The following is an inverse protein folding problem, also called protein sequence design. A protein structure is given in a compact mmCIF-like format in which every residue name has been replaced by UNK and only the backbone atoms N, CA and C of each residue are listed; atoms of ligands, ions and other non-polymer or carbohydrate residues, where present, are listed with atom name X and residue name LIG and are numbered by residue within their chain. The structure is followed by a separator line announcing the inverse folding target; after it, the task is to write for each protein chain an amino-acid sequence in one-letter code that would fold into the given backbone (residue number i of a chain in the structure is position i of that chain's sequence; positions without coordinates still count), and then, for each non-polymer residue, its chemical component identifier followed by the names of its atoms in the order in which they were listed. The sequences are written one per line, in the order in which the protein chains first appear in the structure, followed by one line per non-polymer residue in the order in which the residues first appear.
data_IF_249105111108
#
_entry.id   IF_249105111108
#
_cell.length_a   1.000
_cell.length_b   1.000
_cell.length_c   1.000
_cell.angle_alpha   90.00
_cell.angle_beta   90.00
_cell.angle_gamma   90.00
#
_symmetry.space_group_name_H-M   'P 1'
#
loop_
_entity.id
_entity.type
_entity.pdbx_description
1 polymer ?
#
# COMPACT_ATOMS: atom_id res chain seq x y z
N UNK A 1 -12.94 -12.59 -5.19
CA UNK A 1 -11.61 -11.51 -4.31
C UNK A 1 -12.16 -10.50 -4.09
N UNK A 2 -10.68 -10.04 -2.75
CA UNK A 2 -11.77 -8.85 -2.23
C UNK A 2 -11.66 -7.39 -3.22
N UNK A 3 -10.72 -7.71 -4.05
CA UNK A 3 -10.90 -6.64 -5.43
C UNK A 3 -12.38 -6.80 -6.16
N UNK A 4 -12.48 -8.31 -6.32
CA UNK A 4 -14.26 -8.78 -7.03
C UNK A 4 -15.27 -8.06 -6.38
N UNK A 5 -15.27 -8.16 -4.98
CA UNK A 5 -16.28 -7.85 -4.05
C UNK A 5 -16.62 -6.13 -3.18
N UNK A 6 -15.51 -5.68 -3.96
CA UNK A 6 -15.32 -4.30 -3.61
C UNK A 6 -16.50 -3.34 -4.54
N UNK A 7 -17.54 -2.59 -3.31
CA UNK A 7 -18.60 -2.16 -4.07
C UNK A 7 -18.34 -1.03 -4.52
N UNK A 8 -18.83 -0.13 -5.77
CA UNK A 8 -18.44 0.75 -6.43
C UNK A 8 -17.20 1.29 -6.41
N UNK A 9 -16.41 2.32 -6.71
CA UNK A 9 -14.96 3.25 -6.55
C UNK A 9 -14.45 2.64 -5.76
N UNK A 10 -13.16 2.67 -5.94
CA UNK A 10 -11.63 2.27 -4.85
C UNK A 10 -10.86 1.58 -5.07
N UNK A 11 -10.43 0.83 -4.38
CA UNK A 11 -9.06 0.34 -4.20
C UNK A 11 -8.96 -1.14 -3.21
N UNK A 12 -8.21 -2.20 -3.80
CA UNK A 12 -7.84 -2.95 -2.97
C UNK A 12 -6.20 -3.42 -2.88
N UNK A 13 -5.69 -3.61 -1.85
CA UNK A 13 -4.46 -3.09 -1.09
C UNK A 13 -3.44 -4.85 -0.66
N UNK A 14 -2.68 -5.07 -0.64
CA UNK A 14 -1.80 -5.96 -0.26
C UNK A 14 -1.32 -4.65 0.79
N UNK A 15 -0.95 -4.66 1.97
CA UNK A 15 -0.56 -4.09 2.49
C UNK A 15 0.57 -4.91 3.50
N UNK A 16 1.85 -4.04 4.49
CA UNK A 16 2.52 -4.70 5.80
C UNK A 16 1.65 -3.92 6.75
N UNK A 17 1.32 -4.52 8.03
CA UNK A 17 0.79 -3.91 8.99
C UNK A 17 2.29 -3.45 9.77
N UNK A 18 1.98 -2.76 11.39
CA UNK A 18 2.75 -2.41 12.31
C UNK A 18 3.79 -3.88 12.60
N UNK A 19 2.99 -4.50 12.97
CA UNK A 19 3.91 -6.07 13.27
C UNK A 19 4.70 -6.73 11.95
N UNK A 20 4.43 -6.17 11.18
CA UNK A 20 5.07 -6.53 10.05
C UNK A 20 4.48 -7.27 9.24
N UNK A 21 3.38 -7.72 9.00
CA UNK A 21 2.37 -8.80 8.78
C UNK A 21 1.44 -8.24 7.52
N UNK A 22 1.75 -9.28 6.82
CA UNK A 22 0.54 -9.08 5.44
C UNK A 22 -0.84 -8.71 5.81
N UNK A 23 -1.82 -8.26 5.08
CA UNK A 23 -3.01 -7.83 5.12
C UNK A 23 -3.47 -7.64 3.55
N UNK A 24 -4.94 -8.08 3.59
CA UNK A 24 -5.63 -7.59 2.53
C UNK A 24 -6.14 -6.31 3.06
N UNK A 25 -6.47 -5.27 2.30
CA UNK A 25 -7.46 -4.17 2.85
C UNK A 25 -8.05 -3.40 1.55
N UNK A 26 -9.24 -2.88 1.78
CA UNK A 26 -10.35 -2.03 0.62
C UNK A 26 -10.30 -0.46 1.63
N UNK A 27 -10.80 0.14 0.01
CA UNK A 27 -10.77 1.43 0.79
C UNK A 27 -11.42 2.41 -0.39
N UNK A 28 -12.82 2.86 -0.03
CA UNK A 28 -13.79 3.73 -0.79
C UNK A 28 -12.92 4.84 -1.84
N UNK A 29 -13.56 5.11 -2.83
CA UNK A 29 -12.68 6.17 -3.57
C UNK A 29 -11.44 6.79 -3.06
N UNK A 30 -10.56 7.49 -2.37
CA UNK A 30 -9.27 8.05 -2.31
C UNK A 30 -8.95 7.60 -0.55
N UNK A 31 -9.45 6.57 -0.24
CA UNK A 31 -8.88 6.47 0.74
C UNK A 31 -7.56 5.59 0.43
N UNK A 32 -6.37 5.81 1.76
CA UNK A 32 -5.20 5.24 1.52
C UNK A 32 -4.84 4.74 3.08
N UNK A 33 -4.02 3.35 2.70
CA UNK A 33 -3.26 2.68 4.03
C UNK A 33 -2.61 3.77 4.39
N UNK A 34 -1.64 4.18 3.79
CA UNK A 34 -0.55 5.39 4.58
C UNK A 34 -0.66 5.67 5.46
N UNK A 35 -2.34 6.63 5.37
CA UNK A 35 -2.94 7.39 6.61
C UNK A 35 -3.07 6.74 7.37
N UNK A 36 -3.45 5.51 7.13
CA UNK A 36 -3.95 4.63 8.55
C UNK A 36 -2.54 3.88 9.12
N UNK A 37 -1.87 4.46 8.80
CA UNK A 37 -0.02 3.50 9.06
C UNK A 37 0.09 2.53 9.13
N UNK A 38 -0.46 1.66 7.24
CA UNK A 38 -0.06 0.54 6.93
C UNK A 38 0.90 0.76 5.80
N UNK A 39 2.00 0.09 5.15
CA UNK A 39 2.65 0.10 3.94
C UNK A 39 2.02 -0.54 3.19
N UNK A 40 1.50 0.22 2.09
CA UNK A 40 1.26 -0.64 0.93
C UNK A 40 2.43 -1.33 0.10
N UNK A 41 2.05 -2.60 0.17
CA UNK A 41 3.24 -3.34 -1.01
C UNK A 41 2.41 -3.43 -2.51
N UNK A 42 1.48 -3.62 -2.82
CA UNK A 42 0.61 -3.79 -4.39
C UNK A 42 -0.63 -3.29 -3.81
N UNK A 43 -0.97 -2.42 -5.08
CA UNK A 43 -2.28 -1.98 -5.46
C UNK A 43 -2.94 -2.23 -6.70
N UNK A 44 -4.27 -2.63 -6.60
CA UNK A 44 -5.32 -3.29 -7.85
C UNK A 44 -6.37 -1.88 -7.74
N UNK A 45 -6.35 -0.97 -8.82
CA UNK A 45 -7.23 -0.02 -9.13
C UNK A 45 -8.62 -0.59 -9.43
N UNK A 46 -9.73 -0.84 -8.85
CA UNK A 46 -11.31 -1.30 -8.95
C UNK A 46 -12.09 -0.05 -9.33
N UNK A 47 -11.65 0.56 -9.58
CA UNK A 47 -12.55 2.43 -10.54
C UNK A 47 -12.55 1.60 -11.86
N UNK A 48 -14.10 1.60 -11.97
CA UNK A 48 -14.29 1.56 -13.40
C UNK A 48 -13.46 1.93 -14.47
N UNK A 49 -13.33 2.86 -14.47
CA UNK A 49 -12.26 3.78 -15.79
C UNK A 49 -10.85 2.91 -15.56
N UNK A 50 -10.55 1.96 -14.97
CA UNK A 50 -9.14 1.68 -14.75
C UNK A 50 -9.19 -0.14 -15.79
N UNK A 51 -10.51 -0.24 -15.96
CA UNK A 51 -10.57 -1.58 -16.75
C UNK A 51 -11.95 -1.46 -17.79
N UNK A 52 -12.73 -0.51 -17.72
CA UNK A 52 -13.83 -0.64 -18.06
C UNK A 52 -13.19 -0.62 -20.14
N UNK A 53 -12.40 -0.24 -20.76
CA UNK A 53 -11.66 -0.16 -22.30
C UNK A 53 -11.92 -1.59 -22.20
N UNK A 54 -10.84 -2.36 -21.58
CA UNK A 54 -10.91 -3.74 -22.22
C UNK A 54 -11.79 -4.95 -21.62
N UNK A 55 -12.44 -4.58 -20.67
CA UNK A 55 -13.26 -5.98 -19.67
C UNK A 55 -14.30 -5.15 -19.78
N UNK A 56 -15.06 -3.85 -20.21
CA UNK A 56 -16.17 -3.86 -19.22
C UNK A 56 -16.55 -3.84 -18.13
N UNK A 57 -18.02 -4.78 -18.09
CA UNK A 57 -18.54 -4.54 -16.08
C UNK A 57 -18.16 -6.09 -16.42
N UNK A 58 -16.96 -7.04 -16.76
CA UNK A 58 -16.45 -7.93 -16.35
C UNK A 58 -15.42 -7.45 -15.09
N UNK A 59 -15.14 -7.26 -14.28
CA UNK A 59 -14.13 -6.65 -12.75
C UNK A 59 -13.44 -7.59 -12.63
N UNK A 60 -14.08 -9.54 -12.43
CA UNK A 60 -13.52 -10.46 -12.58
C UNK A 60 -12.05 -10.65 -13.21
N UNK A 61 -12.45 -10.52 -14.44
CA UNK A 61 -11.33 -11.28 -15.91
C UNK A 61 -10.61 -10.27 -15.81
N UNK A 62 -10.92 -8.73 -14.86
CA UNK A 62 -9.56 -7.83 -15.11
C UNK A 62 -8.91 -8.18 -14.10
N UNK A 63 -9.11 -8.43 -12.48
CA UNK A 63 -8.21 -8.70 -11.47
C UNK A 63 -7.29 -10.02 -11.71
N UNK A 64 -8.12 -10.97 -13.08
CA UNK A 64 -7.77 -12.37 -13.11
C UNK A 64 -5.99 -11.70 -13.62
N UNK A 65 -6.44 -10.87 -14.50
CA UNK A 65 -5.37 -9.86 -15.60
C UNK A 65 -4.38 -9.42 -14.77
N UNK A 66 -4.54 -8.60 -13.82
CA UNK A 66 -3.80 -7.97 -12.84
C UNK A 66 -2.62 -8.58 -12.43
N UNK A 67 -3.03 -9.88 -11.44
CA UNK A 67 -1.70 -10.88 -11.60
C UNK A 67 -1.25 -11.23 -12.08
N UNK A 68 -1.35 -11.63 -13.71
CA UNK A 68 -0.24 -12.10 -14.44
C UNK A 68 0.40 -10.68 -14.82
N UNK A 69 0.18 -9.60 -14.84
CA UNK A 69 0.65 -8.08 -14.76
C UNK A 69 1.44 -7.62 -13.72
N UNK A 70 1.19 -8.11 -12.19
CA UNK A 70 1.90 -7.69 -10.92
C UNK A 70 3.52 -7.51 -11.35
N UNK A 71 3.87 -6.07 -10.28
CA UNK A 71 5.71 -6.62 -10.68
C UNK A 71 6.13 -6.83 -9.19
N UNK A 72 6.11 -8.18 -9.21
CA UNK A 72 6.47 -8.89 -7.73
C UNK A 72 7.92 -8.33 -7.08
N UNK A 73 8.81 -7.88 -7.94
CA UNK A 73 10.10 -7.20 -7.61
C UNK A 73 10.08 -5.93 -7.25
N UNK A 74 8.90 -5.06 -7.42
CA UNK A 74 8.28 -3.84 -6.61
C UNK A 74 7.99 -4.31 -5.26
N UNK A 75 7.26 -5.28 -5.40
CA UNK A 75 6.20 -5.47 -4.15
C UNK A 75 7.49 -6.53 -2.98
N UNK A 76 8.58 -7.13 -3.38
CA UNK A 76 9.32 -7.62 -2.81
C UNK A 76 10.17 -6.37 -1.86
N UNK A 77 10.59 -5.65 -3.11
CA UNK A 77 11.37 -3.98 -2.98
C UNK A 77 10.02 -3.38 -1.60
N UNK A 78 9.15 -3.25 -1.53
CA UNK A 78 8.36 -1.99 -0.58
C UNK A 78 8.24 -3.13 0.48
N UNK A 79 8.20 -4.54 0.58
CA UNK A 79 8.33 -5.70 1.64
C UNK A 79 9.36 -5.21 2.36
N UNK A 80 10.91 -5.36 2.05
CA UNK A 80 11.70 -5.31 2.34
C UNK A 80 12.16 -3.80 3.07
N UNK A 81 11.81 -2.95 3.00
CA UNK A 81 11.88 -1.18 3.31
C UNK A 81 11.63 -1.65 5.03
N UNK A 82 12.57 -1.07 5.17
CA UNK A 82 11.99 -0.41 7.04
C UNK A 82 10.92 -0.06 7.03
N UNK A 83 10.17 -0.52 7.73
CA UNK A 83 9.27 0.61 8.64
C UNK A 83 9.69 2.04 8.99
N UNK A 84 9.31 3.03 8.43
CA UNK A 84 10.04 4.05 8.92
C UNK A 84 10.48 4.40 10.14
N UNK A 85 11.83 3.55 10.02
CA UNK A 85 12.52 4.48 11.39
C UNK A 85 12.32 5.97 11.66
N UNK A 86 12.67 6.47 12.70
CA UNK A 86 12.34 7.28 13.25
C UNK A 86 12.82 8.19 12.58
N UNK A 87 12.26 9.76 11.70
CA UNK A 87 12.77 10.57 11.31
C UNK A 87 14.09 11.10 11.86
N UNK A 88 15.11 10.97 11.07
CA UNK A 88 16.58 11.44 11.57
C UNK A 88 16.64 12.56 12.16
N UNK A 89 15.75 13.52 12.36
CA UNK A 89 15.62 14.84 12.67
C UNK A 89 15.92 14.70 14.18
N UNK A 90 15.07 13.70 15.13
CA UNK A 90 15.13 13.49 16.33
C UNK A 90 16.27 13.04 17.14
N UNK A 91 16.58 12.47 16.54
CA UNK A 91 17.80 11.64 17.04
C UNK A 91 19.27 12.29 17.16
N UNK A 92 19.59 13.66 16.33
CA UNK A 92 20.22 14.01 16.35
C UNK A 92 20.69 15.63 17.37
N UNK A 93 19.18 15.74 18.26
CA UNK A 93 18.95 17.08 18.80
C UNK A 93 19.37 16.58 20.05
N UNK A 94 19.22 15.20 20.43
CA UNK A 94 19.84 14.91 22.04
C UNK A 94 21.45 14.68 22.42
N UNK A 95 22.20 14.52 20.94
CA UNK A 95 23.61 14.34 21.22
C UNK A 95 23.91 15.75 21.33
N UNK A 96 23.33 17.09 20.67
CA UNK A 96 23.80 18.32 20.77
C UNK A 96 23.89 18.98 22.20
N UNK A 97 22.46 18.12 23.39
CA UNK A 97 22.38 19.05 24.28
C UNK A 97 23.32 18.37 25.56
N UNK A 98 23.82 17.47 25.09
CA UNK A 98 24.78 16.30 26.22
C UNK A 98 26.14 17.45 25.82
N UNK A 99 26.64 17.50 24.66
CA UNK A 99 27.88 18.51 24.58
C UNK A 99 27.97 20.06 24.80
N UNK A 100 26.88 20.32 25.34
CA UNK A 100 26.47 22.05 25.53
C UNK A 100 26.55 22.12 27.43
N UNK A 101 26.84 20.72 27.68
CA UNK A 101 26.92 20.83 29.32
C UNK A 101 28.12 20.26 30.04
N UNK A 102 29.37 19.99 29.11
CA UNK A 102 30.61 19.70 29.56
C UNK A 102 31.53 20.79 29.38
#
# INVERSE_FOLDING_TARGET
SAATSHFGSGWCWIVKDAKGLLRVQTGANADCPLVAGSTPILTCDVWEHAYYIDYRNDRAKYVDAFWDAANWDFATLAFERPGDVEPVILSRSSERQAARRS
#
